data_IF_725466276919
#
_entry.id   IF_725466276919
#
_cell.length_a   1.000
_cell.length_b   1.000
_cell.length_c   1.000
_cell.angle_alpha   90.00
_cell.angle_beta   90.00
_cell.angle_gamma   90.00
#
_symmetry.space_group_name_H-M   'P 1'
#
loop_
_entity.id
_entity.type
_entity.pdbx_description
1 polymer ?
#
# COMPACT_ATOMS: atom_id res chain seq x y z
N UNK A 1 -4.74 -23.20 -24.51
CA UNK A 1 -5.39 -22.99 -23.33
C UNK A 1 -4.65 -22.30 -22.45
N UNK A 2 -3.44 -21.28 -22.76
CA UNK A 2 -2.57 -20.85 -21.70
C UNK A 2 -2.24 -19.45 -21.51
N UNK A 3 -3.26 -18.88 -21.97
CA UNK A 3 -3.09 -17.00 -22.01
C UNK A 3 -3.98 -17.29 -20.64
N UNK A 4 -5.16 -17.72 -20.75
CA UNK A 4 -6.04 -17.92 -19.45
C UNK A 4 -5.48 -17.97 -18.17
N UNK A 5 -4.35 -19.16 -18.23
CA UNK A 5 -4.05 -19.82 -16.96
C UNK A 5 -3.36 -18.88 -17.15
N UNK A 6 -2.38 -18.12 -17.94
CA UNK A 6 -1.06 -17.41 -17.18
C UNK A 6 -1.88 -15.84 -16.98
N UNK A 7 -3.00 -15.42 -17.08
CA UNK A 7 -3.51 -14.54 -16.73
C UNK A 7 -3.79 -14.58 -15.41
N UNK A 8 -4.73 -15.96 -14.89
CA UNK A 8 -4.91 -16.34 -13.79
C UNK A 8 -3.67 -16.79 -12.49
N UNK A 9 -2.78 -17.12 -12.85
CA UNK A 9 -1.54 -16.87 -12.12
C UNK A 9 -0.62 -15.87 -12.04
N UNK A 10 -0.54 -14.78 -12.65
CA UNK A 10 -0.23 -13.55 -12.73
C UNK A 10 -1.20 -12.56 -11.60
N UNK A 11 -2.85 -13.05 -12.00
CA UNK A 11 -3.46 -12.42 -10.84
C UNK A 11 -3.17 -13.03 -9.36
N UNK A 12 -2.82 -14.24 -9.12
CA UNK A 12 -2.24 -14.85 -7.58
C UNK A 12 -1.29 -14.02 -7.07
N UNK A 13 0.22 -13.90 -7.93
CA UNK A 13 1.50 -13.33 -7.66
C UNK A 13 1.42 -11.99 -7.26
N UNK A 14 0.65 -10.99 -8.08
CA UNK A 14 -0.15 -9.72 -8.09
C UNK A 14 -0.74 -9.28 -7.18
N UNK A 15 -2.14 -10.45 -6.75
CA UNK A 15 -2.76 -10.28 -5.29
C UNK A 15 -2.24 -10.51 -4.00
N UNK A 16 -1.01 -11.70 -4.37
CA UNK A 16 -0.46 -11.58 -3.16
C UNK A 16 0.54 -10.53 -2.61
N UNK A 17 1.43 -10.06 -3.57
CA UNK A 17 2.15 -8.66 -3.32
C UNK A 17 1.26 -7.98 -2.57
N UNK A 18 0.00 -7.47 -3.53
CA UNK A 18 -1.17 -6.52 -2.97
C UNK A 18 -1.16 -6.54 -1.65
N UNK A 19 -1.65 -8.10 -1.28
CA UNK A 19 -2.00 -8.37 0.43
C UNK A 19 -0.46 -7.87 1.13
N UNK A 20 0.58 -8.38 0.79
CA UNK A 20 1.56 -8.40 1.87
C UNK A 20 2.01 -6.18 1.92
N UNK A 21 1.77 -5.88 0.79
CA UNK A 21 1.86 -4.13 0.73
C UNK A 21 1.05 -3.62 2.27
N UNK A 22 0.07 -4.44 1.79
CA UNK A 22 -1.70 -3.79 2.57
C UNK A 22 -1.09 -4.44 3.85
N UNK A 23 -0.64 -5.39 4.41
CA UNK A 23 -0.27 -5.68 6.02
C UNK A 23 0.79 -5.30 6.23
N UNK A 24 2.04 -4.50 5.70
CA UNK A 24 2.92 -4.34 5.95
C UNK A 24 2.33 -2.33 6.47
N UNK A 25 1.39 -1.86 5.74
CA UNK A 25 1.04 -0.64 5.96
C UNK A 25 0.37 -0.46 6.73
N UNK A 26 -0.54 -1.60 7.52
CA UNK A 26 -1.44 -1.64 8.63
C UNK A 26 -0.31 -1.25 10.08
N UNK A 27 0.69 -2.34 9.48
CA UNK A 27 1.96 -2.62 10.30
C UNK A 27 2.29 -1.20 10.89
N UNK A 28 3.03 -0.59 10.20
CA UNK A 28 3.57 0.76 9.92
C UNK A 28 2.54 1.59 10.49
N UNK A 29 1.35 1.76 10.13
CA UNK A 29 0.24 2.83 10.65
C UNK A 29 -0.22 2.23 12.11
N UNK A 30 0.02 1.03 13.07
CA UNK A 30 0.03 0.73 14.24
C UNK A 30 1.31 1.05 14.84
N UNK A 31 2.16 1.70 14.41
CA UNK A 31 3.16 1.92 14.99
C UNK A 31 2.88 3.83 15.86
N UNK A 32 3.65 4.25 16.87
CA UNK A 32 3.55 5.21 17.61
C UNK A 32 3.87 6.66 16.23
N UNK A 33 3.37 7.59 16.39
CA UNK A 33 3.54 9.15 15.32
C UNK A 33 4.72 9.50 15.73
N UNK A 34 5.48 8.92 16.48
CA UNK A 34 7.04 9.38 16.68
C UNK A 34 7.89 8.21 16.16
N UNK A 35 7.43 6.86 15.94
CA UNK A 35 7.98 5.80 15.06
C UNK A 35 8.79 6.30 13.60
N UNK A 36 10.45 6.15 13.60
CA UNK A 36 11.07 6.85 12.18
C UNK A 36 9.96 6.47 10.87
N UNK A 37 9.41 5.38 11.04
CA UNK A 37 9.02 4.90 10.08
C UNK A 37 7.53 5.04 9.44
N UNK A 38 6.62 5.77 10.67
CA UNK A 38 5.16 6.53 11.01
C UNK A 38 5.35 7.77 10.58
N UNK A 39 6.46 8.47 10.89
CA UNK A 39 7.10 9.78 10.04
C UNK A 39 7.62 9.37 8.31
N UNK A 40 7.79 8.88 7.89
CA UNK A 40 8.67 8.79 7.07
C UNK A 40 7.51 8.18 6.07
N UNK A 41 6.88 7.37 6.37
CA UNK A 41 5.61 6.87 5.46
C UNK A 41 4.68 7.85 5.61
N UNK A 42 3.87 9.25 6.35
CA UNK A 42 3.50 9.93 6.29
C UNK A 42 3.97 11.50 5.62
N UNK A 43 5.26 11.65 5.60
CA UNK A 43 6.16 12.62 5.10
C UNK A 43 5.80 13.14 3.42
N UNK A 44 5.37 14.06 3.01
CA UNK A 44 5.18 15.01 1.94
C UNK A 44 6.69 15.79 1.77
N UNK A 45 7.47 14.94 0.93
CA UNK A 45 8.49 15.57 0.38
C UNK A 45 8.45 17.45 -0.49
N UNK A 46 8.35 18.21 0.24
CA UNK A 46 8.35 19.68 -0.25
C UNK A 46 9.37 19.97 -1.41
N UNK A 47 9.26 20.14 -2.46
CA UNK A 47 10.29 20.44 -3.34
C UNK A 47 10.19 19.71 -5.21
N UNK A 48 10.80 20.39 -5.89
CA UNK A 48 10.92 19.82 -7.12
C UNK A 48 11.47 18.24 -6.92
N UNK A 49 11.05 17.20 -7.31
CA UNK A 49 11.52 15.90 -7.62
C UNK A 49 12.34 15.84 -8.83
N UNK A 50 13.68 15.34 -8.77
CA UNK A 50 14.55 15.15 -9.82
C UNK A 50 13.79 14.22 -10.68
N UNK A 51 14.00 15.03 -12.31
CA UNK A 51 13.76 14.36 -13.62
C UNK A 51 13.66 12.88 -13.70
N UNK A 52 13.42 11.80 -13.84
CA UNK A 52 13.25 10.41 -13.82
C UNK A 52 12.86 9.40 -12.96
N UNK A 53 12.75 9.89 -11.69
CA UNK A 53 11.96 8.81 -10.42
C UNK A 53 10.56 9.00 -11.02
N UNK A 54 10.14 7.97 -10.07
CA UNK A 54 8.18 7.71 -10.28
C UNK A 54 7.90 8.51 -9.06
N UNK A 55 6.72 9.40 -9.96
CA UNK A 55 5.69 10.15 -9.30
C UNK A 55 5.16 9.82 -8.22
N UNK A 56 4.62 8.78 -8.12
CA UNK A 56 3.69 8.29 -6.88
C UNK A 56 4.67 7.54 -5.87
N UNK A 57 4.12 8.01 -4.71
CA UNK A 57 4.54 7.36 -3.47
C UNK A 57 4.35 5.83 -2.89
N UNK A 58 5.50 5.34 -2.50
CA UNK A 58 4.91 3.76 -2.00
C UNK A 58 3.53 3.93 -1.69
N UNK A 59 3.10 4.85 -0.24
CA UNK A 59 1.76 5.00 0.16
C UNK A 59 0.63 5.47 -1.18
N UNK A 60 1.06 6.17 -2.35
CA UNK A 60 0.11 6.25 -3.23
C UNK A 60 -0.68 5.57 -3.42
N UNK A 61 0.28 4.36 -4.07
CA UNK A 61 0.15 2.94 -4.57
C UNK A 61 -0.59 1.79 -3.80
N UNK A 62 -0.16 2.05 -2.42
CA UNK A 62 -1.15 0.93 -1.70
C UNK A 62 -2.60 1.52 -1.39
N UNK A 63 -2.78 2.97 -1.36
CA UNK A 63 -3.85 3.61 -0.83
C UNK A 63 -5.19 3.10 -2.63
N UNK A 64 -4.39 3.59 -3.75
CA UNK A 64 -4.88 3.03 -5.22
C UNK A 64 -5.72 1.37 -5.07
N UNK A 65 -4.51 0.49 -4.45
CA UNK A 65 -5.40 -1.27 -4.07
C UNK A 65 -6.36 -1.18 -3.13
N UNK A 66 -6.09 -0.37 -2.19
CA UNK A 66 -7.10 -0.18 -0.79
C UNK A 66 -8.56 0.47 -1.72
N UNK A 67 -7.95 1.66 -2.62
CA UNK A 67 -9.30 2.11 -3.49
C UNK A 67 -10.35 0.88 -4.21
N UNK A 68 -9.50 0.40 -4.90
CA UNK A 68 -9.98 -0.77 -6.00
C UNK A 68 -10.81 -1.56 -5.10
N UNK A 69 -10.19 -2.04 -3.92
CA UNK A 69 -11.06 -2.89 -3.00
C UNK A 69 -12.27 -2.39 -2.62
N UNK A 70 -12.51 -1.23 -2.29
CA UNK A 70 -13.52 -0.42 -1.80
C UNK A 70 -13.34 -0.38 -0.33
N UNK A 71 -12.13 0.28 0.02
CA UNK A 71 -11.47 0.33 1.33
C UNK A 71 -11.09 2.16 0.97
N UNK A 72 -12.51 2.82 1.73
CA UNK A 72 -12.04 4.02 1.91
C UNK A 72 -11.47 4.60 3.34
N UNK A 73 -11.83 4.00 4.58
CA UNK A 73 -11.22 4.25 5.74
C UNK A 73 -10.21 3.29 6.41
N UNK A 74 -9.15 3.19 5.67
CA UNK A 74 -8.25 2.56 5.83
C UNK A 74 -7.54 2.63 6.80
N UNK A 75 -7.42 3.95 7.44
CA UNK A 75 -6.39 4.42 8.69
C UNK A 75 -7.52 3.81 9.79
N UNK A 76 -8.72 4.10 10.05
CA UNK A 76 -9.53 3.69 11.08
C UNK A 76 -9.45 1.95 10.95
N UNK A 77 -9.59 1.65 9.87
CA UNK A 77 -9.39 -0.19 10.10
C UNK A 77 -8.03 -0.71 10.39
N UNK A 78 -6.61 -0.51 9.71
CA UNK A 78 -5.79 -0.41 10.50
C UNK A 78 -5.46 -0.20 11.66
N UNK A 79 -6.05 0.54 12.54
CA UNK A 79 -5.76 0.36 14.03
C UNK A 79 -6.61 -0.90 14.91
N UNK A 80 -7.43 -1.83 13.80
CA UNK A 80 -8.08 -2.61 14.38
C UNK A 80 -7.31 -3.82 13.75
N UNK A 81 -6.74 -4.51 14.55
CA UNK A 81 -6.09 -6.02 13.81
C UNK A 81 -6.50 -7.26 13.58
N UNK A 82 -7.73 -7.35 13.83
CA UNK A 82 -8.61 -8.36 13.69
C UNK A 82 -9.47 -7.87 12.19
N UNK A 83 -9.64 -6.37 12.15
CA UNK A 83 -10.40 -6.56 10.62
C UNK A 83 -9.54 -6.22 9.93
N UNK A 84 -8.17 -5.70 10.36
CA UNK A 84 -6.85 -4.99 9.23
C UNK A 84 -6.06 -6.83 8.39
#
# INVERSE_FOLDING_TARGET
>A
MDEQQEEMEMASIVSFIKGQRIQWLGHLWRRSEDDINRVILEWKPTGKRSRGGPRKRWLDGVEEDLHRMGVQDWKELAQDRDKW
#
